data_IF_035305950252
#
_entry.id   IF_035305950252
#
_cell.length_a   1.000
_cell.length_b   1.000
_cell.length_c   1.000
_cell.angle_alpha   90.00
_cell.angle_beta   90.00
_cell.angle_gamma   90.00
#
_symmetry.space_group_name_H-M   'P 1'
#
loop_
_entity.id
_entity.type
_entity.pdbx_description
1 polymer ?
#
# COMPACT_ATOMS: atom_id res chain seq x y z
N UNK A 1 -13.22 8.17 2.30
CA UNK A 1 -13.67 7.17 2.77
C UNK A 1 -13.10 7.14 4.75
N UNK A 2 -14.48 6.85 5.77
CA UNK A 2 -14.31 6.85 6.96
C UNK A 2 -13.36 5.06 7.11
N UNK A 3 -12.06 5.08 8.11
CA UNK A 3 -11.98 3.91 8.30
C UNK A 3 -12.84 3.07 8.83
N UNK A 4 -14.53 3.32 9.58
CA UNK A 4 -15.62 1.89 9.78
C UNK A 4 -15.97 1.78 8.77
N UNK A 5 -16.24 2.74 7.79
CA UNK A 5 -16.52 2.34 6.27
C UNK A 5 -15.81 1.51 5.76
N UNK A 6 -14.52 1.35 5.51
CA UNK A 6 -13.31 0.46 5.33
C UNK A 6 -13.35 -1.20 5.87
N UNK A 7 -14.21 -1.08 7.57
CA UNK A 7 -13.35 -2.08 8.02
C UNK A 7 -14.53 -2.90 7.24
N UNK A 8 -15.78 -2.22 7.92
CA UNK A 8 -17.89 -2.75 7.14
C UNK A 8 -17.54 -3.09 5.86
N UNK A 9 -16.73 -2.47 4.85
CA UNK A 9 -16.24 -2.77 3.43
C UNK A 9 -16.12 -4.31 3.66
N UNK A 10 -14.88 -4.13 4.20
CA UNK A 10 -13.77 -5.44 4.33
C UNK A 10 -14.91 -6.82 4.82
N UNK A 11 -15.45 -6.53 6.04
CA UNK A 11 -16.53 -7.81 6.78
C UNK A 11 -17.25 -7.98 5.72
N UNK A 12 -18.12 -7.29 4.31
CA UNK A 12 -18.98 -7.56 3.77
C UNK A 12 -18.49 -8.49 2.51
N UNK A 13 -16.88 -8.36 2.64
CA UNK A 13 -16.62 -9.14 1.40
C UNK A 13 -17.06 -10.75 1.56
N UNK A 14 -17.61 -11.36 0.86
CA UNK A 14 -17.14 -13.18 1.67
C UNK A 14 -16.09 -13.84 0.77
N UNK A 15 -15.11 -13.15 -0.46
CA UNK A 15 -14.06 -13.68 -0.71
C UNK A 15 -13.28 -13.26 -0.24
N UNK A 16 -12.69 -12.55 1.23
CA UNK A 16 -11.74 -12.42 1.57
C UNK A 16 -11.43 -12.87 3.16
N UNK A 17 -10.67 -13.81 2.83
CA UNK A 17 -10.27 -14.54 4.24
C UNK A 17 -8.43 -14.06 4.76
N UNK A 18 -8.55 -13.56 5.61
CA UNK A 18 -7.56 -13.03 6.11
C UNK A 18 -7.18 -13.66 7.59
N UNK A 19 -6.12 -14.13 8.07
CA UNK A 19 -5.24 -14.62 9.29
C UNK A 19 -5.93 -13.24 10.23
N UNK A 20 -6.09 -14.13 11.71
CA UNK A 20 -5.63 -12.72 12.95
C UNK A 20 -4.51 -12.05 12.81
N UNK A 21 -3.61 -12.71 12.66
CA UNK A 21 -2.23 -12.03 12.61
C UNK A 21 -2.37 -10.94 11.54
N UNK A 22 -2.62 -11.16 10.56
CA UNK A 22 -2.64 -10.39 9.44
C UNK A 22 -3.69 -8.99 9.47
N UNK A 23 -5.03 -9.74 10.55
CA UNK A 23 -6.10 -8.47 10.75
C UNK A 23 -5.30 -7.28 12.06
N UNK A 24 -4.77 -7.67 12.37
CA UNK A 24 -3.87 -7.58 14.00
C UNK A 24 -2.76 -6.27 13.36
N UNK A 25 -1.93 -6.48 12.17
CA UNK A 25 -0.90 -5.66 11.61
C UNK A 25 -1.78 -4.81 10.53
N UNK A 26 -2.89 -5.04 9.55
CA UNK A 26 -4.23 -4.47 8.97
C UNK A 26 -4.44 -3.34 9.63
N UNK A 27 -5.11 -3.53 10.85
CA UNK A 27 -5.58 -2.17 12.07
C UNK A 27 -4.62 -1.44 12.59
N UNK A 28 -3.28 -2.02 12.60
CA UNK A 28 -2.40 -0.70 12.53
C UNK A 28 -2.26 0.52 11.38
N UNK A 29 -2.09 -0.39 10.32
CA UNK A 29 -2.07 0.28 9.14
C UNK A 29 -3.30 1.36 9.11
N UNK A 30 -4.65 0.97 8.83
CA UNK A 30 -6.03 1.78 9.27
C UNK A 30 -5.87 2.49 9.92
N UNK A 31 -5.29 2.54 11.37
CA UNK A 31 -5.25 3.60 12.11
C UNK A 31 -4.58 4.68 11.56
N UNK A 32 -3.60 4.70 10.78
CA UNK A 32 -2.74 5.25 10.46
C UNK A 32 -2.94 6.22 9.01
N UNK A 33 -3.60 5.17 8.28
CA UNK A 33 -4.21 5.84 6.91
C UNK A 33 -4.72 6.91 6.46
N UNK A 34 -4.58 7.59 5.67
CA UNK A 34 -5.66 8.06 4.98
C UNK A 34 -6.67 8.06 4.26
N UNK A 35 -7.68 8.91 3.91
CA UNK A 35 -8.67 8.40 3.26
C UNK A 35 -9.05 7.91 2.28
N UNK A 36 -7.70 8.55 1.25
CA UNK A 36 -7.94 8.36 -0.22
C UNK A 36 -7.10 7.24 -0.35
N UNK A 37 -6.31 6.39 0.87
CA UNK A 37 -5.10 5.20 0.46
C UNK A 37 -6.48 4.06 0.92
N UNK A 38 -7.55 4.11 1.55
CA UNK A 38 -8.47 3.22 1.87
C UNK A 38 -9.39 3.07 1.00
N UNK A 39 -9.63 4.37 -0.06
CA UNK A 39 -10.34 3.85 -1.10
C UNK A 39 -9.89 3.38 -2.19
N UNK A 40 -8.47 3.67 -2.34
CA UNK A 40 -7.48 3.60 -3.27
C UNK A 40 -7.34 1.75 -3.29
N UNK A 41 -7.05 1.62 -1.68
CA UNK A 41 -7.30 0.01 -1.83
C UNK A 41 -8.34 -1.07 -1.72
N UNK A 42 -9.69 -0.16 -1.43
CA UNK A 42 -11.05 -0.95 -1.48
C UNK A 42 -11.28 -0.94 -3.23
N UNK A 43 -11.37 -0.27 -4.47
CA UNK A 43 -11.09 0.05 -5.38
C UNK A 43 -10.10 -0.82 -6.08
N UNK A 44 -9.02 -1.16 -5.52
CA UNK A 44 -8.06 -2.66 -5.61
C UNK A 44 -8.54 -4.00 -5.55
N UNK A 45 -9.20 -3.74 -4.40
CA UNK A 45 -9.83 -5.29 -3.50
C UNK A 45 -11.21 -5.65 -4.79
N UNK A 46 -12.04 -4.46 -5.23
CA UNK A 46 -13.17 -4.79 -5.93
C UNK A 46 -12.54 -5.00 -7.33
N UNK A 47 -11.59 -4.32 -7.91
CA UNK A 47 -11.36 -4.33 -9.21
C UNK A 47 -10.15 -5.90 -9.99
N UNK A 48 -9.75 -6.33 -8.62
CA UNK A 48 -9.39 -7.67 -8.59
C UNK A 48 -9.83 -8.93 -9.09
N UNK A 49 -9.19 -9.73 -10.07
CA UNK A 49 -9.43 -10.63 -10.96
C UNK A 49 -9.63 -12.09 -10.09
N UNK A 50 -9.04 -11.84 -8.87
CA UNK A 50 -8.76 -13.07 -8.15
C UNK A 50 -10.15 -13.01 -7.34
N UNK A 51 -10.68 -14.37 -7.15
CA UNK A 51 -11.94 -14.98 -6.80
C UNK A 51 -11.60 -15.09 -5.73
N UNK A 52 -10.77 -15.54 -5.17
CA UNK A 52 -10.40 -14.96 -3.45
C UNK A 52 -9.30 -14.61 -2.98
N UNK A 53 -9.30 -13.78 -2.07
CA UNK A 53 -8.22 -12.72 -1.87
C UNK A 53 -8.02 -13.37 -0.36
N UNK A 54 -6.41 -13.94 -0.22
CA UNK A 54 -5.66 -14.24 0.63
C UNK A 54 -4.84 -13.20 1.44
N UNK A 55 -3.92 -13.62 2.69
CA UNK A 55 -3.21 -12.50 3.32
C UNK A 55 -2.13 -11.91 1.96
N UNK A 56 -1.55 -13.48 1.29
CA UNK A 56 -0.56 -12.60 0.43
C UNK A 56 -1.26 -11.54 -0.48
N UNK A 57 -2.19 -11.93 -1.60
CA UNK A 57 -2.61 -11.13 -2.14
C UNK A 57 -3.28 -9.66 -1.63
N UNK A 58 -3.79 -9.38 -0.78
CA UNK A 58 -4.11 -8.51 0.06
C UNK A 58 -2.80 -7.79 0.17
N UNK A 59 -1.31 -8.31 1.31
CA UNK A 59 -0.04 -8.02 1.08
C UNK A 59 0.33 -7.57 -0.25
N UNK A 60 0.05 -7.85 -1.59
CA UNK A 60 0.33 -7.37 -2.48
C UNK A 60 -0.31 -6.04 -3.08
N UNK A 61 -1.36 -6.03 -2.76
CA UNK A 61 -2.15 -5.18 -3.10
C UNK A 61 -1.65 -3.65 -2.24
N UNK A 62 -1.65 -3.98 -0.88
CA UNK A 62 -0.90 -2.94 0.13
C UNK A 62 0.76 -2.82 -0.61
N UNK A 63 1.28 -3.52 -0.71
CA UNK A 63 2.87 -3.37 -1.49
C UNK A 63 2.62 -2.24 -2.75
N UNK A 64 1.56 -2.59 -3.59
CA UNK A 64 1.28 -1.59 -4.82
C UNK A 64 0.48 -0.51 -4.63
N UNK A 65 -0.17 -0.10 -3.40
CA UNK A 65 -0.39 0.98 -3.09
C UNK A 65 0.44 2.05 -2.67
N UNK A 66 1.64 1.28 -1.79
CA UNK A 66 2.73 2.27 -1.55
C UNK A 66 3.58 2.36 -2.27
N UNK A 67 4.06 1.29 -3.16
CA UNK A 67 4.53 1.30 -4.51
C UNK A 67 4.23 2.83 -5.57
N UNK A 68 3.05 2.43 -5.99
CA UNK A 68 2.14 3.53 -6.72
C UNK A 68 2.66 5.02 -6.36
N UNK A 69 2.41 5.29 -4.68
CA UNK A 69 2.95 6.54 -3.91
C UNK A 69 4.28 6.96 -4.15
N UNK A 70 5.22 5.63 -3.65
CA UNK A 70 6.37 6.25 -4.15
C UNK A 70 6.73 6.81 -5.46
N UNK A 71 6.40 5.96 -6.10
CA UNK A 71 6.46 6.84 -7.55
C UNK A 71 6.35 8.17 -7.58
N UNK A 72 4.84 8.35 -7.70
CA UNK A 72 4.19 9.33 -7.79
C UNK A 72 5.21 10.95 -6.61
N UNK A 73 5.89 10.40 -5.54
CA UNK A 73 6.50 11.56 -5.26
C UNK A 73 8.25 11.07 -5.52
N UNK A 74 8.46 10.29 -6.33
CA UNK A 74 9.94 10.30 -6.55
C UNK A 74 9.59 10.71 -8.32
N UNK A 75 8.62 11.10 -8.98
CA UNK A 75 8.79 11.36 -10.60
C UNK A 75 8.51 13.39 -10.59
N UNK A 76 8.36 13.68 -9.10
CA UNK A 76 8.48 15.01 -8.81
C UNK A 76 9.70 15.28 -7.70
N UNK A 77 10.66 14.42 -7.86
CA UNK A 77 11.81 14.47 -7.21
C UNK A 77 12.76 14.53 -8.11
N UNK A 78 13.97 14.84 -7.39
CA UNK A 78 15.47 14.78 -8.24
C UNK A 78 16.89 14.32 -7.28
N UNK A 79 17.45 13.61 -7.71
CA UNK A 79 19.17 13.97 -7.10
C UNK A 79 19.87 14.51 -7.69
N UNK A 80 20.35 15.93 -7.00
CA UNK A 80 21.16 16.42 -7.15
C UNK A 80 22.47 15.86 -8.02
N UNK A 81 23.28 16.15 -8.96
CA UNK A 81 24.18 15.77 -9.53
C UNK A 81 24.34 14.50 -10.08
N UNK A 82 23.41 13.56 -10.36
CA UNK A 82 22.98 12.22 -10.37
C UNK A 82 23.54 12.01 -11.70
N UNK A 83 24.53 10.79 -11.69
CA UNK A 83 25.24 10.43 -13.62
C UNK A 83 24.63 9.49 -13.99
N UNK A 84 23.46 8.57 -13.80
CA UNK A 84 22.58 7.28 -13.91
C UNK A 84 21.97 7.80 -15.41
N UNK A 85 21.01 7.07 -15.66
CA UNK A 85 19.68 7.53 -16.23
C UNK A 85 18.51 7.67 -15.47
N UNK A 86 17.88 8.58 -16.38
CA UNK A 86 16.14 9.42 -15.54
C UNK A 86 15.79 8.30 -14.98
N UNK A 87 15.42 7.11 -15.51
CA UNK A 87 14.50 5.43 -15.35
C UNK A 87 15.63 4.87 -13.79
N UNK A 88 16.87 5.65 -14.00
CA UNK A 88 17.71 4.56 -12.67
C UNK A 88 17.08 5.63 -11.20
N UNK A 89 17.26 7.06 -12.09
CA UNK A 89 16.88 7.80 -10.92
C UNK A 89 15.70 7.63 -10.31
N UNK A 90 14.76 7.53 -10.93
CA UNK A 90 13.63 7.30 -10.74
C UNK A 90 13.06 6.14 -9.64
N UNK A 91 13.87 5.00 -10.24
CA UNK A 91 13.61 3.82 -9.78
C UNK A 91 14.11 3.79 -8.16
N UNK A 92 15.21 4.60 -8.21
CA UNK A 92 15.59 5.02 -6.42
C UNK A 92 15.25 5.65 -5.65
N UNK A 93 14.88 6.94 -6.22
CA UNK A 93 13.74 7.43 -5.68
C UNK A 93 12.67 6.88 -5.32
N UNK A 94 11.85 6.12 -5.68
CA UNK A 94 10.95 5.13 -5.69
C UNK A 94 11.41 4.36 -4.35
N UNK A 95 12.49 3.28 -4.16
CA UNK A 95 12.44 2.78 -2.97
C UNK A 95 12.77 3.57 -1.89
N UNK A 96 13.04 4.63 -2.28
CA UNK A 96 13.64 5.50 -1.01
C UNK A 96 12.52 5.79 -0.72
N UNK A 97 11.40 6.44 -0.95
CA UNK A 97 10.29 6.85 -0.52
C UNK A 97 9.61 5.71 0.00
N UNK A 98 9.37 4.44 -0.80
CA UNK A 98 8.88 3.18 -0.12
C UNK A 98 9.65 2.86 1.31
N UNK A 99 10.67 2.71 1.00
CA UNK A 99 11.22 2.16 2.30
C UNK A 99 10.93 3.42 3.75
N UNK A 100 10.73 4.65 3.21
CA UNK A 100 10.71 5.22 4.30
C UNK A 100 9.40 5.72 4.99
N UNK A 101 8.43 5.64 3.90
CA UNK A 101 6.77 5.28 4.15
C UNK A 101 6.30 4.61 5.10
N UNK A 102 7.14 3.23 4.80
CA UNK A 102 6.86 2.23 5.53
C UNK A 102 7.62 2.33 7.18
N UNK A 103 8.70 2.57 7.58
CA UNK A 103 9.36 2.87 8.72
C UNK A 103 8.49 4.07 9.38
N UNK A 104 8.23 4.92 8.39
CA UNK A 104 7.74 5.83 9.45
C UNK A 104 6.41 5.69 10.33
N UNK A 105 5.89 4.53 9.53
CA UNK A 105 4.17 3.69 9.49
C UNK A 105 4.07 2.63 10.27
N UNK A 106 5.61 2.21 11.06
CA UNK A 106 5.36 0.97 11.61
C UNK A 106 5.18 0.11 10.74
N UNK A 107 5.14 -0.21 9.42
CA UNK A 107 3.95 -1.33 7.95
C UNK A 107 5.71 -2.35 7.69
N UNK A 108 6.54 -2.42 8.91
CA UNK A 108 8.28 -3.30 8.21
C UNK A 108 7.50 -4.46 7.96
N UNK A 109 6.25 -5.44 8.54
CA UNK A 109 5.82 -6.51 7.96
C UNK A 109 5.26 -6.36 6.42
N UNK A 110 5.22 -4.87 6.12
CA UNK A 110 5.23 -5.04 4.35
C UNK A 110 6.64 -4.94 3.11
N UNK A 111 7.32 -5.07 3.99
CA UNK A 111 8.40 -4.92 3.13
C UNK A 111 9.04 -6.02 2.59
#
# INVERSE_FOLDING_TARGET
MKKQDFINFLQSQSNITLSEFFCQNLNGFINTAQESELESLSSKILHSKKRFINDIDFLEMLKMLFWEQAGKRAAKSKIEKYKGSRYEEQYLLSMYFYKQEVQKRSLEWIL
#
